data_IF_777303746564
#
_entry.id   IF_777303746564
#
_cell.length_a   1.000
_cell.length_b   1.000
_cell.length_c   1.000
_cell.angle_alpha   90.00
_cell.angle_beta   90.00
_cell.angle_gamma   90.00
#
_symmetry.space_group_name_H-M   'P 1'
#
loop_
_entity.id
_entity.type
_entity.pdbx_description
1 polymer ?
#
# COMPACT_ATOMS: atom_id res chain seq x y z
N UNK A 1 5.07 4.57 -5.27
CA UNK A 1 4.78 4.01 -4.43
C UNK A 1 4.17 2.46 -5.64
N UNK A 2 4.72 1.55 -5.68
CA UNK A 2 4.04 0.43 -6.59
C UNK A 2 3.65 -0.71 -6.08
N UNK A 3 2.92 -1.75 -6.71
CA UNK A 3 2.38 -2.85 -6.21
C UNK A 3 2.99 -4.31 -6.86
N UNK A 4 2.84 -5.19 -6.06
CA UNK A 4 2.56 -6.69 -6.89
C UNK A 4 2.30 -7.57 -6.33
N UNK A 5 1.56 -8.96 -7.02
CA UNK A 5 1.69 -9.74 -6.39
C UNK A 5 2.01 -10.35 -5.41
N UNK A 6 1.42 -11.23 -4.98
CA UNK A 6 2.31 -12.27 -3.91
C UNK A 6 2.27 -13.47 -4.70
N UNK A 7 2.30 -13.61 -5.78
CA UNK A 7 2.74 -14.91 -6.63
C UNK A 7 3.41 -14.11 -7.50
N UNK A 8 3.57 -12.98 -7.87
CA UNK A 8 4.90 -12.48 -8.49
C UNK A 8 4.27 -12.47 -9.98
N UNK A 9 3.05 -13.09 -10.45
CA UNK A 9 3.17 -13.01 -11.90
C UNK A 9 2.25 -11.19 -12.40
N UNK A 10 1.99 -10.37 -11.64
CA UNK A 10 1.03 -8.86 -11.56
C UNK A 10 1.92 -8.19 -10.62
N UNK A 11 2.92 -6.92 -11.96
CA UNK A 11 3.86 -6.22 -10.94
C UNK A 11 3.76 -4.74 -11.23
N UNK A 12 4.22 -4.27 -11.06
CA UNK A 12 4.35 -2.34 -11.34
C UNK A 12 3.09 -2.12 -11.46
N UNK A 13 2.02 -2.37 -10.47
CA UNK A 13 0.87 -1.24 -10.29
C UNK A 13 0.66 -0.40 -9.54
N UNK A 14 -0.03 0.46 -9.46
CA UNK A 14 -0.18 2.00 -8.64
C UNK A 14 -1.31 1.45 -7.80
N UNK A 15 -1.28 2.54 -6.73
CA UNK A 15 -2.84 2.34 -6.02
C UNK A 15 -4.22 2.27 -6.85
N UNK A 16 -4.39 3.38 -7.31
CA UNK A 16 -5.18 3.36 -8.10
C UNK A 16 -6.07 2.04 -8.82
N UNK A 17 -4.82 1.34 -9.98
CA UNK A 17 -5.31 0.31 -10.78
C UNK A 17 -5.49 -1.11 -9.40
N UNK A 18 -4.78 -1.31 -8.26
CA UNK A 18 -5.17 -2.34 -7.88
C UNK A 18 -6.27 -2.08 -6.96
N UNK A 19 -6.84 -1.08 -6.49
CA UNK A 19 -7.32 -0.89 -5.59
C UNK A 19 -9.22 -0.89 -7.05
N UNK A 20 -9.11 -0.40 -8.10
CA UNK A 20 -9.99 -1.03 -8.94
C UNK A 20 -9.89 -2.84 -9.55
N UNK A 21 -9.06 -3.21 -9.29
CA UNK A 21 -8.80 -4.43 -9.87
C UNK A 21 -9.50 -5.48 -8.42
N UNK A 22 -8.88 -4.91 -7.54
CA UNK A 22 -9.21 -6.00 -6.25
C UNK A 22 -8.34 -6.70 -6.08
N UNK A 23 -8.40 -8.14 -6.95
CA UNK A 23 -7.59 -9.47 -7.05
C UNK A 23 -6.36 -9.04 -8.13
N UNK A 24 -5.31 -9.86 -7.99
CA UNK A 24 -4.22 -10.06 -9.05
C UNK A 24 -4.40 -10.75 -9.66
N UNK A 25 -4.13 -10.77 -11.61
CA UNK A 25 -4.52 -11.47 -12.73
C UNK A 25 -4.17 -12.95 -12.00
N UNK A 26 -3.03 -13.07 -11.60
CA UNK A 26 -2.80 -14.58 -10.88
C UNK A 26 -3.19 -14.87 -9.89
N UNK A 27 -4.64 -14.40 -9.37
CA UNK A 27 -4.93 -14.99 -8.03
C UNK A 27 -4.65 -14.73 -7.03
N UNK A 28 -3.50 -13.57 -6.49
CA UNK A 28 -2.30 -13.43 -5.65
C UNK A 28 -3.31 -11.74 -5.25
N UNK A 29 -2.89 -11.71 -4.31
CA UNK A 29 -2.94 -10.53 -3.26
C UNK A 29 -2.08 -9.61 -4.00
N UNK A 30 -2.13 -8.05 -4.10
CA UNK A 30 -1.47 -7.07 -4.08
C UNK A 30 -0.69 -6.26 -3.00
N UNK A 31 0.71 -6.20 -2.90
CA UNK A 31 1.31 -5.61 -1.92
C UNK A 31 1.59 -4.85 -2.12
N UNK A 32 2.47 -3.72 -1.11
CA UNK A 32 3.50 -2.69 -1.82
C UNK A 32 4.65 -3.38 -1.92
N UNK A 33 5.77 -2.47 -3.32
CA UNK A 33 7.00 -3.76 -3.95
C UNK A 33 7.81 -3.07 -2.05
N UNK A 34 7.82 -1.81 -1.80
CA UNK A 34 8.29 -1.36 -0.28
C UNK A 34 7.33 -1.21 0.81
N UNK A 35 7.61 -1.26 1.92
CA UNK A 35 7.18 -0.32 3.31
C UNK A 35 7.86 0.76 3.64
N UNK A 36 6.34 2.07 3.55
CA UNK A 36 6.74 3.23 3.43
C UNK A 36 7.43 2.96 5.57
N UNK A 37 8.31 3.84 5.86
CA UNK A 37 9.01 3.98 7.02
C UNK A 37 8.37 4.94 7.93
N UNK A 38 7.61 4.53 8.77
CA UNK A 38 7.04 5.63 9.84
C UNK A 38 8.07 6.55 10.59
N UNK A 39 7.52 7.86 10.54
CA UNK A 39 8.21 8.74 11.60
C UNK A 39 7.36 9.06 12.91
N UNK A 40 8.19 8.18 13.79
CA UNK A 40 6.95 8.51 15.19
C UNK A 40 7.36 9.47 15.94
N UNK A 41 8.01 10.11 15.74
CA UNK A 41 8.48 11.68 16.61
C UNK A 41 6.64 12.27 15.96
N UNK A 42 6.69 12.40 14.64
CA UNK A 42 5.60 13.18 13.94
C UNK A 42 4.86 12.49 14.21
N UNK A 43 4.49 11.24 14.26
CA UNK A 43 2.82 10.50 14.85
C UNK A 43 2.71 11.03 16.57
N UNK A 44 3.70 11.11 17.16
CA UNK A 44 3.68 11.49 18.41
C UNK A 44 3.17 12.92 18.92
N UNK A 45 3.02 13.47 17.37
CA UNK A 45 2.62 14.94 17.47
C UNK A 45 0.94 15.41 17.14
N UNK A 46 0.35 13.84 16.23
CA UNK A 46 -1.00 14.13 15.83
C UNK A 46 -1.96 14.00 16.86
N UNK A 47 -2.75 14.81 17.09
CA UNK A 47 -4.08 15.42 17.85
C UNK A 47 -4.81 14.58 17.73
N UNK A 48 -5.30 14.01 16.52
CA UNK A 48 -6.30 13.34 16.39
C UNK A 48 -6.21 11.78 15.36
N UNK A 49 -7.28 10.96 14.98
CA UNK A 49 -7.08 9.71 14.54
C UNK A 49 -7.08 10.24 13.19
N UNK A 50 -7.63 11.41 12.29
CA UNK A 50 -7.55 11.72 11.07
C UNK A 50 -6.00 12.34 10.98
N UNK A 51 -5.74 13.00 11.68
CA UNK A 51 -4.35 13.38 11.67
C UNK A 51 -3.49 12.48 11.77
N UNK A 52 -3.39 11.22 11.90
CA UNK A 52 -2.75 9.99 11.83
C UNK A 52 -2.80 8.99 10.41
N UNK A 53 -4.03 9.11 10.14
CA UNK A 53 -4.44 8.89 8.81
C UNK A 53 -3.88 9.35 7.46
N UNK A 54 -3.77 10.74 7.81
CA UNK A 54 -3.17 11.29 6.73
C UNK A 54 -1.99 11.79 6.35
#
# INVERSE_FOLDING_TARGET
>A
MLFESTRGGDKAKTFEEVLLKGLADDGGLYIPTEWPKADIRKLQECNSFIDIAN
#
